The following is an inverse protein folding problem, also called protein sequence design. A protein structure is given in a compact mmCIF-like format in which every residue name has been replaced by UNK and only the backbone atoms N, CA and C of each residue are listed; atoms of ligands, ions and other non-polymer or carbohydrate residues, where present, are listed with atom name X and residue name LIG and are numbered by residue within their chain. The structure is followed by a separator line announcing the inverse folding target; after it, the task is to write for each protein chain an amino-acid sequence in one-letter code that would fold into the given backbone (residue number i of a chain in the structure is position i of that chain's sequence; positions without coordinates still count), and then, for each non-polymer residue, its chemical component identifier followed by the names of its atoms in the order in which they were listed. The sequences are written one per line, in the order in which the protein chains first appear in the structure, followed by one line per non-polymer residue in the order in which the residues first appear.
data_IF_121044747369
#
_entry.id   IF_121044747369
#
_cell.length_a   1.000
_cell.length_b   1.000
_cell.length_c   1.000
_cell.angle_alpha   90.00
_cell.angle_beta   90.00
_cell.angle_gamma   90.00
#
_symmetry.space_group_name_H-M   'P 1'
#
loop_
_entity.id
_entity.type
_entity.pdbx_description
1 polymer ?
#
# COMPACT_ATOMS: atom_id res chain seq x y z
N UNK A 1 -13.67 12.54 -11.14
CA UNK A 1 -13.92 13.42 -9.50
C UNK A 1 -14.12 14.71 -9.82
N UNK A 2 -15.43 15.35 -9.33
CA UNK A 2 -15.40 16.59 -8.88
C UNK A 2 -14.71 17.35 -8.07
N UNK A 3 -13.60 18.19 -8.42
CA UNK A 3 -12.67 18.83 -7.41
C UNK A 3 -13.44 19.96 -6.96
N UNK A 4 -13.32 19.84 -5.67
CA UNK A 4 -13.28 20.52 -4.63
C UNK A 4 -12.57 21.90 -4.25
N UNK A 5 -11.63 21.71 -4.46
CA UNK A 5 -10.24 22.37 -3.71
C UNK A 5 -10.27 23.68 -5.37
N UNK A 6 -9.10 24.42 -4.95
CA UNK A 6 -8.21 25.22 -6.03
C UNK A 6 -6.95 24.54 -6.45
N UNK A 7 -7.07 24.10 -7.30
CA UNK A 7 -5.69 23.68 -8.06
C UNK A 7 -4.58 24.33 -7.96
N UNK A 8 -3.72 23.55 -7.21
CA UNK A 8 -1.85 25.05 -7.00
C UNK A 8 -1.94 25.45 -5.67
N UNK A 9 -3.32 25.79 -5.35
CA UNK A 9 -3.60 26.91 -3.98
C UNK A 9 -3.24 26.03 -2.97
N UNK A 10 -2.40 26.86 -1.94
CA UNK A 10 -2.05 26.11 -0.15
C UNK A 10 -2.41 26.94 0.26
N UNK A 11 -3.75 26.44 0.81
CA UNK A 11 -4.52 26.97 2.01
C UNK A 11 -3.87 27.28 3.31
N UNK A 12 -3.59 28.83 4.09
CA UNK A 12 -3.16 29.10 5.13
C UNK A 12 -4.81 28.83 6.18
N UNK A 13 -4.18 28.96 7.53
CA UNK A 13 -5.04 29.02 8.37
C UNK A 13 -5.80 30.60 8.49
N UNK A 14 -5.45 31.23 7.39
CA UNK A 14 -6.44 32.74 7.62
C UNK A 14 -7.19 32.44 6.26
N UNK A 15 -7.47 31.21 5.39
CA UNK A 15 -8.56 31.19 4.62
C UNK A 15 -9.84 30.71 5.21
N UNK A 16 -9.57 30.14 6.07
CA UNK A 16 -10.80 29.82 7.18
C UNK A 16 -11.13 30.72 8.45
N UNK A 17 -12.40 30.26 8.80
CA UNK A 17 -12.85 30.87 9.93
C UNK A 17 -12.35 29.97 11.42
N UNK A 18 -12.58 28.78 10.86
CA UNK A 18 -11.83 27.78 11.89
C UNK A 18 -10.73 26.64 11.87
N UNK A 19 -10.03 26.98 13.50
CA UNK A 19 -8.45 26.55 13.38
C UNK A 19 -8.70 24.83 12.52
N UNK A 20 -7.32 24.68 11.94
CA UNK A 20 -7.35 23.52 11.42
C UNK A 20 -7.64 23.16 10.02
N UNK A 21 -8.72 23.57 9.46
CA UNK A 21 -9.45 23.61 8.29
C UNK A 21 -8.85 23.51 6.94
N UNK A 22 -7.34 24.30 6.90
CA UNK A 22 -6.74 24.62 5.90
C UNK A 22 -5.86 23.33 5.90
N UNK A 23 -5.73 22.39 6.86
CA UNK A 23 -4.74 20.75 6.76
C UNK A 23 -5.67 19.81 6.10
N UNK A 24 -7.42 19.88 6.23
CA UNK A 24 -7.91 19.06 5.81
C UNK A 24 -8.02 19.45 4.01
N UNK A 25 -7.94 21.07 3.73
CA UNK A 25 -8.31 21.42 2.66
C UNK A 25 -7.38 20.92 1.90
N UNK A 26 -5.95 21.04 2.07
CA UNK A 26 -4.42 20.78 2.02
C UNK A 26 -4.25 19.43 1.54
N UNK A 27 -5.02 18.25 2.59
CA UNK A 27 -4.77 16.81 2.35
C UNK A 27 -5.98 16.81 1.10
N UNK A 28 -6.70 17.52 0.99
CA UNK A 28 -7.64 16.91 -0.34
C UNK A 28 -7.43 17.47 -1.64
N UNK A 29 -6.52 18.60 -1.16
CA UNK A 29 -6.24 18.99 -2.47
C UNK A 29 -4.95 17.92 -3.02
N UNK A 30 -3.94 17.65 -2.51
CA UNK A 30 -3.03 16.81 -2.72
C UNK A 30 -3.86 15.25 -3.37
N UNK A 31 -4.90 14.91 -2.53
CA UNK A 31 -5.71 14.09 -3.11
C UNK A 31 -6.13 14.11 -4.51
N UNK A 32 -6.91 15.21 -4.88
CA UNK A 32 -7.26 15.73 -5.69
C UNK A 32 -6.48 15.41 -6.85
N UNK A 33 -5.02 15.85 -6.71
CA UNK A 33 -4.34 16.46 -7.35
C UNK A 33 -3.80 14.79 -8.26
N UNK A 34 -3.71 13.94 -7.85
CA UNK A 34 -3.80 12.51 -8.50
C UNK A 34 -5.02 11.77 -9.40
N UNK A 35 -6.01 12.59 -9.76
CA UNK A 35 -7.00 13.06 -10.49
C UNK A 35 -7.90 11.47 -10.31
N UNK A 36 -7.70 10.47 -9.27
CA UNK A 36 -8.35 9.31 -9.25
C UNK A 36 -9.47 9.38 -8.39
N UNK A 37 -10.57 9.06 -9.13
CA UNK A 37 -11.53 8.64 -7.67
C UNK A 37 -11.60 7.55 -6.37
N UNK A 38 -12.31 7.46 -5.64
CA UNK A 38 -12.23 6.87 -4.53
C UNK A 38 -12.13 5.39 -4.83
N UNK A 39 -13.20 5.65 -5.63
CA UNK A 39 -13.43 4.20 -6.34
C UNK A 39 -12.27 3.31 -7.36
N UNK A 40 -11.84 4.51 -7.68
CA UNK A 40 -10.39 3.74 -8.69
C UNK A 40 -9.41 3.19 -7.69
N UNK A 41 -9.19 3.76 -6.90
CA UNK A 41 -8.48 3.98 -5.15
C UNK A 41 -8.60 2.27 -5.19
N UNK A 42 -9.91 2.57 -4.69
CA UNK A 42 -10.55 1.10 -3.91
C UNK A 42 -10.76 0.04 -4.92
N UNK A 43 -10.19 -0.22 -6.19
CA UNK A 43 -10.28 -0.93 -7.29
C UNK A 43 -8.72 -1.07 -7.74
N UNK A 44 -8.00 -0.96 -7.33
CA UNK A 44 -6.44 -1.05 -7.48
C UNK A 44 -5.76 -0.11 -8.45
N UNK A 45 -6.33 1.23 -8.86
CA UNK A 45 -5.65 1.81 -9.83
C UNK A 45 -4.28 2.69 -9.19
N UNK A 46 -4.34 2.23 -7.71
CA UNK A 46 -3.11 2.54 -7.31
C UNK A 46 -2.54 1.12 -6.63
N UNK A 47 -2.96 0.38 -7.14
CA UNK A 47 -2.43 -1.36 -6.11
C UNK A 47 -0.86 -1.41 -7.27
N UNK A 48 0.09 -1.02 -7.14
CA UNK A 48 0.95 -1.41 -8.20
C UNK A 48 1.47 -2.59 -8.42
N UNK A 49 0.84 -3.56 -8.28
CA UNK A 49 0.45 -5.12 -8.25
C UNK A 49 0.48 -5.89 -7.29
N UNK A 50 0.28 -4.85 -6.07
CA UNK A 50 0.81 -5.58 -4.56
C UNK A 50 -0.80 -6.26 -4.18
N UNK A 51 -1.22 -7.58 -3.64
CA UNK A 51 -2.31 -8.26 -3.62
C UNK A 51 -2.21 -8.25 -2.16
N UNK A 52 -2.80 -8.05 -1.02
CA UNK A 52 -3.47 -8.10 0.07
C UNK A 52 -3.52 -9.26 0.69
N UNK A 53 -2.52 -10.04 1.67
CA UNK A 53 -3.00 -11.30 2.00
C UNK A 53 -4.14 -11.40 2.43
N UNK A 54 -4.94 -10.41 3.16
CA UNK A 54 -6.42 -10.64 3.33
C UNK A 54 -7.07 -10.96 2.21
N UNK A 55 -7.06 -10.47 0.89
CA UNK A 55 -7.88 -10.72 0.31
C UNK A 55 -7.42 -12.20 -0.76
N UNK A 56 -5.83 -12.42 -1.00
CA UNK A 56 -5.29 -14.10 -1.18
C UNK A 56 -4.52 -13.80 -0.84
N UNK A 57 -3.72 -15.57 -1.27
CA UNK A 57 -2.53 -16.10 -0.76
C UNK A 57 -1.55 -16.25 -1.74
N UNK A 58 -0.51 -16.44 -1.86
CA UNK A 58 0.09 -16.82 -3.29
C UNK A 58 0.29 -18.15 -3.02
N UNK A 59 0.15 -18.70 -4.56
CA UNK A 59 1.09 -20.06 -4.42
C UNK A 59 1.89 -21.02 -3.98
N UNK A 60 1.61 -22.24 -2.58
CA UNK A 60 2.35 -22.75 -1.81
C UNK A 60 4.12 -22.81 -2.84
N UNK A 61 5.11 -23.08 -2.40
CA UNK A 61 5.97 -23.06 -2.94
C UNK A 61 6.63 -21.72 -4.07
N UNK A 62 5.98 -21.01 -4.18
CA UNK A 62 6.56 -20.09 -4.97
C UNK A 62 6.97 -18.57 -4.06
N UNK A 63 8.04 -18.01 -5.03
CA UNK A 63 8.79 -16.81 -4.84
C UNK A 63 8.20 -15.89 -4.92
N UNK A 64 8.04 -15.07 -3.71
CA UNK A 64 7.15 -13.56 -4.26
C UNK A 64 7.64 -12.78 -3.63
N UNK A 65 7.61 -11.21 -3.72
CA UNK A 65 7.52 -9.87 -3.27
C UNK A 65 6.63 -9.88 -2.19
N UNK A 66 7.20 -9.41 -0.77
CA UNK A 66 6.91 -9.72 0.75
C UNK A 66 6.58 -8.06 1.27
N UNK A 67 5.63 -7.29 0.98
CA UNK A 67 5.72 -6.36 1.89
C UNK A 67 5.48 -6.66 3.43
N UNK A 68 6.33 -6.29 4.35
CA UNK A 68 6.39 -6.90 5.80
C UNK A 68 6.47 -5.59 6.55
N UNK A 69 6.05 -5.20 7.79
CA UNK A 69 5.65 -4.46 9.06
C UNK A 69 6.43 -4.95 9.67
N UNK A 70 7.25 -4.49 10.38
CA UNK A 70 7.59 -4.65 11.99
C UNK A 70 6.97 -3.90 12.85
N UNK A 71 6.29 -4.46 13.94
CA UNK A 71 5.15 -3.91 14.81
C UNK A 71 5.88 -2.89 15.58
N UNK A 72 7.16 -3.00 16.10
CA UNK A 72 8.26 -1.89 16.58
C UNK A 72 8.33 -0.42 15.86
N UNK A 73 8.13 -0.83 14.32
CA UNK A 73 8.64 -0.14 13.37
C UNK A 73 7.14 1.01 12.49
N UNK A 74 7.19 1.58 12.54
CA UNK A 74 5.88 2.45 11.82
C UNK A 74 6.46 2.27 9.98
N UNK A 75 7.34 1.42 10.00
CA UNK A 75 8.01 1.55 8.79
C UNK A 75 7.99 0.07 7.79
N UNK A 76 7.41 -0.26 6.83
CA UNK A 76 7.24 -1.17 5.60
C UNK A 76 8.40 -1.57 4.66
N UNK A 77 8.72 -2.92 4.88
CA UNK A 77 9.96 -3.36 4.24
C UNK A 77 9.63 -3.95 3.53
N UNK A 78 10.28 -3.97 2.18
CA UNK A 78 10.36 -5.27 1.17
C UNK A 78 10.98 -6.55 0.81
N UNK A 79 10.26 -7.58 0.92
CA UNK A 79 11.84 -8.77 0.64
C UNK A 79 11.38 -9.84 -0.41
N UNK A 80 11.80 -10.67 -0.52
CA UNK A 80 11.38 -11.85 -1.34
C UNK A 80 10.66 -13.37 -0.11
N UNK A 81 10.25 -13.51 -0.59
CA UNK A 81 9.22 -14.63 0.51
C UNK A 81 8.98 -15.77 -0.08
N UNK A 82 8.49 -16.94 0.31
CA UNK A 82 7.36 -18.10 -0.34
C UNK A 82 6.43 -18.51 1.24
N UNK A 83 5.29 -19.42 0.22
CA UNK A 83 4.02 -19.57 1.45
C UNK A 83 4.50 -20.90 1.29
N UNK A 84 4.52 -21.51 2.76
CA UNK A 84 5.26 -23.45 2.86
C UNK A 84 4.13 -23.61 3.44
N UNK A 85 3.46 -25.15 3.17
CA UNK A 85 2.90 -25.67 3.81
C UNK A 85 3.37 -26.18 5.54
N UNK A 86 2.94 -25.71 6.51
CA UNK A 86 3.19 -26.07 7.67
C UNK A 86 2.18 -26.93 8.71
N UNK A 87 1.96 -28.22 8.35
CA UNK A 87 0.75 -29.08 9.22
C UNK A 87 -0.03 -28.54 8.62
N UNK A 88 -0.43 -28.52 7.56
CA UNK A 88 -1.58 -28.27 6.76
C UNK A 88 -2.21 -26.58 7.09
N UNK A 89 -1.20 -25.79 7.22
CA UNK A 89 -1.02 -24.06 7.75
C UNK A 89 -0.33 -23.68 6.67
N UNK A 90 -0.66 -23.18 5.80
CA UNK A 90 0.78 -22.28 5.17
C UNK A 90 1.04 -20.73 6.10
N UNK A 91 2.29 -20.73 5.96
CA UNK A 91 3.15 -19.95 7.03
C UNK A 91 4.17 -19.28 5.58
N UNK A 92 4.48 -18.43 6.22
CA UNK A 92 5.52 -17.74 5.84
C UNK A 92 7.21 -18.15 6.12
N UNK A 93 7.81 -18.51 4.89
CA UNK A 93 8.87 -19.56 5.07
C UNK A 93 10.00 -18.60 6.01
N UNK A 94 9.98 -17.64 5.81
CA UNK A 94 10.84 -16.79 6.60
C UNK A 94 10.38 -15.64 7.86
N UNK A 95 9.27 -15.13 7.62
CA UNK A 95 8.57 -14.36 8.08
C UNK A 95 7.08 -14.79 8.95
N UNK A 96 7.15 -15.68 9.98
CA UNK A 96 6.29 -15.91 10.91
C UNK A 96 6.82 -15.68 12.58
N UNK A 97 7.15 -14.97 13.10
CA UNK A 97 7.57 -14.59 14.31
C UNK A 97 6.04 -13.48 14.50
N UNK A 98 5.97 -13.09 15.92
CA UNK A 98 5.11 -12.12 16.44
C UNK A 98 5.28 -10.84 15.95
N UNK A 99 6.57 -10.62 15.60
CA UNK A 99 7.15 -8.92 15.58
C UNK A 99 6.91 -8.38 14.29
N UNK A 100 7.10 -9.62 13.16
CA UNK A 100 6.23 -9.42 11.79
C UNK A 100 5.12 -9.96 10.98
N UNK A 101 4.97 -8.73 10.26
CA UNK A 101 4.07 -9.55 9.89
C UNK A 101 3.56 -8.78 8.25
N UNK A 102 3.41 -10.14 7.84
CA UNK A 102 3.31 -9.17 6.15
C UNK A 102 2.14 -9.10 5.49
N UNK A 103 1.92 -8.28 4.95
CA UNK A 103 0.99 -7.00 4.72
C UNK A 103 0.17 -7.76 3.35
N UNK A 104 1.28 -7.74 2.08
CA UNK A 104 0.95 -7.69 0.77
C UNK A 104 1.60 -8.77 0.30
N UNK A 105 1.52 -9.40 -1.13
CA UNK A 105 2.72 -9.71 -1.93
C UNK A 105 2.83 -9.45 -3.53
N UNK A 106 3.10 -9.21 -4.10
CA UNK A 106 3.14 -9.71 -5.63
C UNK A 106 4.24 -10.47 -6.26
N UNK A 107 3.73 -10.86 -7.58
CA UNK A 107 5.17 -11.82 -8.32
C UNK A 107 5.68 -11.14 -8.53
N UNK A 108 7.24 -11.82 -8.41
CA UNK A 108 8.61 -11.29 -9.10
C UNK A 108 8.46 -10.22 -10.53
N UNK A 109 9.12 -9.53 -10.52
CA UNK A 109 9.11 -8.92 -11.37
C UNK A 109 9.64 -9.98 -12.96
N UNK A 110 10.04 -9.63 -14.37
CA UNK A 110 10.40 -10.11 -15.16
C UNK A 110 11.73 -9.98 -14.95
N UNK A 111 12.76 -11.24 -15.29
CA UNK A 111 14.14 -11.11 -15.37
C UNK A 111 14.32 -10.09 -16.19
N UNK A 112 15.38 -9.30 -15.89
CA UNK A 112 15.47 -7.95 -16.59
C UNK A 112 16.56 -8.73 -18.28
N UNK A 113 15.94 -7.89 -19.67
CA UNK A 113 16.79 -8.71 -20.28
C UNK A 113 17.14 -7.45 -21.43
N UNK A 114 18.22 -7.35 -21.35
CA UNK A 114 19.18 -6.48 -22.28
C UNK A 114 19.06 -6.23 -23.43
N UNK A 115 18.80 -5.29 -24.23
CA UNK A 115 18.49 -5.29 -25.40
C UNK A 115 19.56 -5.02 -26.33
#
# INVERSE_FOLDING_TARGET
MERLTTKGYKYNILDFMDDGMHYFANKLSRYEDTGLTPEEIIDGKLLTGWIPVTERLPELHRDVLVAVCDVNEDDASTFIDCLVDNNDRPTWSTYNGALDRVLAWMPLPDRYRPE
#
